data_IF_706094647318
#
_entry.id   IF_706094647318
#
_cell.length_a   1.000
_cell.length_b   1.000
_cell.length_c   1.000
_cell.angle_alpha   90.00
_cell.angle_beta   90.00
_cell.angle_gamma   90.00
#
_symmetry.space_group_name_H-M   'P 1'
#
loop_
_entity.id
_entity.type
_entity.pdbx_description
1 polymer ?
#
# COMPACT_ATOMS: atom_id res chain seq x y z
N UNK A 1 11.28 5.17 -16.61
CA UNK A 1 10.19 5.43 -15.67
C UNK A 1 9.72 4.30 -14.81
N UNK A 2 10.20 3.12 -13.92
CA UNK A 2 10.00 2.09 -13.19
C UNK A 2 8.65 2.71 -12.93
N UNK A 3 7.29 1.53 -12.55
CA UNK A 3 6.31 1.41 -12.08
C UNK A 3 6.28 1.41 -10.65
N UNK A 4 6.32 2.55 -10.14
CA UNK A 4 6.04 2.21 -8.28
C UNK A 4 5.85 1.48 -7.81
N UNK A 5 4.95 0.56 -8.33
CA UNK A 5 4.41 -0.92 -7.86
C UNK A 5 5.68 -2.29 -8.05
N UNK A 6 6.51 -2.01 -9.32
CA UNK A 6 7.72 -2.93 -9.24
C UNK A 6 9.00 -2.49 -7.94
N UNK A 7 8.77 -1.29 -7.71
CA UNK A 7 10.06 -0.63 -7.01
C UNK A 7 9.14 -0.56 -5.56
N UNK A 8 8.47 -0.62 -4.89
CA UNK A 8 7.74 -1.14 -3.66
C UNK A 8 7.89 -2.79 -3.53
N UNK A 9 7.67 -3.79 -4.92
CA UNK A 9 7.64 -5.29 -4.46
C UNK A 9 8.93 -5.60 -4.33
N UNK A 10 9.89 -4.80 -5.23
CA UNK A 10 12.05 -5.47 -4.75
C UNK A 10 12.09 -4.43 -3.64
N UNK A 11 11.66 -3.78 -2.55
CA UNK A 11 12.01 -3.45 -1.95
C UNK A 11 11.40 -3.97 -0.53
N UNK A 12 10.34 -4.56 -0.59
CA UNK A 12 9.27 -5.55 0.83
C UNK A 12 9.74 -6.57 0.04
N UNK A 13 10.35 -7.43 -0.71
CA UNK A 13 10.39 -8.78 -0.83
C UNK A 13 11.24 -9.39 -0.11
N UNK A 14 12.35 -9.30 0.38
CA UNK A 14 13.57 -9.46 1.80
C UNK A 14 12.82 -9.47 2.75
N UNK A 15 11.69 -8.75 2.66
CA UNK A 15 11.61 -8.84 4.10
C UNK A 15 9.57 -9.00 4.28
N UNK A 16 9.32 -9.88 3.08
CA UNK A 16 7.91 -10.29 2.78
C UNK A 16 7.42 -11.35 4.47
N UNK A 17 8.33 -12.59 5.01
CA UNK A 17 8.13 -12.87 5.62
C UNK A 17 7.78 -12.41 7.25
N UNK A 18 8.24 -11.21 7.41
CA UNK A 18 7.97 -10.68 8.52
C UNK A 18 6.65 -8.98 8.48
N UNK A 19 6.37 -9.03 7.08
CA UNK A 19 5.54 -7.73 6.89
C UNK A 19 4.28 -8.70 6.53
N UNK A 20 3.31 -8.85 7.29
CA UNK A 20 1.70 -9.48 7.07
C UNK A 20 0.89 -8.23 6.59
N UNK A 21 0.86 -7.13 6.54
CA UNK A 21 -0.47 -5.97 6.34
C UNK A 21 0.70 -4.92 5.94
N UNK A 22 0.28 -4.45 4.54
CA UNK A 22 0.88 -2.63 4.57
C UNK A 22 -0.43 -1.82 4.69
N UNK A 23 -0.45 -0.24 4.88
CA UNK A 23 -1.22 0.77 5.54
C UNK A 23 -0.55 1.69 4.40
N UNK A 24 -1.87 2.02 3.07
CA UNK A 24 -1.35 3.21 2.62
C UNK A 24 -2.54 4.06 2.84
N UNK A 25 -2.30 5.29 1.73
CA UNK A 25 -3.33 6.35 1.51
C UNK A 25 -4.20 5.78 -0.08
N UNK A 26 -4.92 6.71 0.18
CA UNK A 26 -5.55 6.79 -1.13
C UNK A 26 -4.86 7.08 -2.49
N UNK A 27 -3.30 7.01 -2.32
CA UNK A 27 -2.44 8.01 -3.69
C UNK A 27 -2.63 7.38 -4.99
N UNK A 28 -2.44 8.11 -5.96
CA UNK A 28 -2.88 7.21 -7.12
C UNK A 28 -1.31 6.22 -7.66
N UNK A 29 -0.09 6.45 -6.46
CA UNK A 29 0.75 5.44 -5.99
C UNK A 29 0.25 4.13 -6.40
N UNK A 30 -0.55 3.71 -5.18
CA UNK A 30 -1.09 2.64 -4.80
C UNK A 30 -2.53 2.16 -5.97
N UNK A 31 -2.78 2.49 -6.72
CA UNK A 31 -4.02 2.43 -7.95
C UNK A 31 -3.50 0.84 -8.13
N UNK A 32 -2.58 -0.08 -8.08
CA UNK A 32 -2.02 -1.39 -8.84
C UNK A 32 -1.77 -1.98 -7.07
N UNK A 33 -2.48 -1.29 -6.25
CA UNK A 33 -1.86 -2.62 -4.52
C UNK A 33 -2.11 -4.06 -4.88
N UNK A 34 -3.57 -4.45 -5.86
CA UNK A 34 -3.56 -5.89 -5.64
C UNK A 34 -2.54 -6.86 -6.42
N UNK A 35 -1.71 -5.87 -6.88
CA UNK A 35 -0.21 -6.65 -7.43
C UNK A 35 0.69 -6.74 -7.08
N UNK A 36 0.73 -5.66 -5.81
CA UNK A 36 1.27 -5.75 -4.15
C UNK A 36 1.47 -6.43 -3.59
N UNK A 37 0.06 -6.87 -3.04
CA UNK A 37 -0.68 -7.53 -2.28
C UNK A 37 -0.14 -9.09 -2.65
N UNK A 38 -0.64 -9.66 -4.29
CA UNK A 38 -0.31 -10.71 -4.14
C UNK A 38 1.06 -11.23 -4.85
N UNK A 39 2.07 -9.94 -5.07
CA UNK A 39 3.41 -10.50 -5.03
C UNK A 39 4.03 -10.69 -3.38
N UNK A 40 3.44 -9.52 -2.31
CA UNK A 40 4.14 -9.78 -1.31
C UNK A 40 3.32 -10.88 -0.33
N UNK A 41 2.14 -11.72 -0.78
CA UNK A 41 1.35 -12.64 0.22
C UNK A 41 0.95 -11.71 1.45
N UNK A 42 0.43 -10.52 0.95
CA UNK A 42 -0.05 -9.85 2.32
C UNK A 42 -1.19 -8.95 2.15
N UNK A 43 -1.87 -8.59 3.50
CA UNK A 43 -3.03 -7.55 3.20
C UNK A 43 -3.08 -6.12 3.22
N UNK A 44 -3.48 -5.42 2.35
CA UNK A 44 -3.34 -3.91 1.97
C UNK A 44 -4.71 -2.94 2.10
N UNK A 45 -4.25 -2.67 3.44
CA UNK A 45 -5.52 -1.51 4.19
C UNK A 45 -5.21 0.33 3.70
N UNK A 46 -6.09 0.82 3.43
CA UNK A 46 -6.12 1.99 3.18
C UNK A 46 -6.69 3.01 4.00
N UNK A 47 -6.12 4.04 4.22
CA UNK A 47 -6.11 4.91 5.57
C UNK A 47 -8.03 5.93 4.61
N UNK A 48 -8.79 5.48 5.47
CA UNK A 48 -10.15 6.47 5.95
C UNK A 48 -9.38 7.44 5.73
N UNK A 49 -9.28 8.99 5.02
CA UNK A 49 -9.38 9.94 5.70
C UNK A 49 -10.03 10.97 6.63
N UNK A 50 -10.65 10.60 8.13
CA UNK A 50 -11.04 11.51 8.94
C UNK A 50 -10.84 12.64 9.42
N UNK A 51 -11.25 13.37 8.30
CA UNK A 51 -11.40 15.16 8.20
C UNK A 51 -12.49 15.69 7.67
N UNK A 52 -13.47 15.38 8.88
CA UNK A 52 -14.33 16.40 8.89
C UNK A 52 -14.47 16.54 10.03
N UNK A 53 -13.83 18.03 10.33
CA UNK A 53 -13.86 18.98 11.54
C UNK A 53 -15.39 19.31 11.67
N UNK A 54 -16.50 18.96 12.31
CA UNK A 54 -18.05 19.45 12.02
C UNK A 54 -17.50 20.66 12.85
N UNK A 55 -17.05 21.70 12.27
CA UNK A 55 -17.35 23.36 12.72
C UNK A 55 -18.70 23.72 12.01
N UNK A 56 -19.71 23.46 13.25
CA UNK A 56 -21.20 23.81 13.35
C UNK A 56 -21.67 24.09 14.48
#
# INVERSE_FOLDING_TARGET
>A
MADITIAIIQLLIPCKQHVHTIMADNGPEFSHYEKIAKALDIDIYFAHLTVHGNEG
#
